data_IF_363820529240
#
_entry.id   IF_363820529240
#
_cell.length_a   1.000
_cell.length_b   1.000
_cell.length_c   1.000
_cell.angle_alpha   90.00
_cell.angle_beta   90.00
_cell.angle_gamma   90.00
#
_symmetry.space_group_name_H-M   'P 1'
#
loop_
_entity.id
_entity.type
_entity.pdbx_description
1 polymer ?
#
# COMPACT_ATOMS: atom_id res chain seq x y z
N UNK A 1 -54.18 -2.54 9.32
CA UNK A 1 -53.47 -1.63 10.07
C UNK A 1 -51.97 -1.61 9.29
N UNK A 2 -51.43 -0.58 8.45
CA UNK A 2 -49.87 -0.58 7.80
C UNK A 2 -49.29 0.45 8.95
N UNK A 3 -48.82 -0.23 9.50
CA UNK A 3 -48.01 0.57 10.40
C UNK A 3 -46.66 0.81 9.65
N UNK A 4 -46.92 1.73 9.61
CA UNK A 4 -45.97 3.17 8.08
C UNK A 4 -44.68 2.97 10.38
N UNK A 5 -43.54 2.22 9.75
CA UNK A 5 -42.42 2.31 10.84
C UNK A 5 -41.52 3.38 10.57
N UNK A 6 -42.04 4.49 11.27
CA UNK A 6 -41.43 5.69 11.38
C UNK A 6 -39.59 5.44 11.25
N UNK A 7 -38.51 5.03 10.63
CA UNK A 7 -37.67 5.76 11.04
C UNK A 7 -37.15 6.58 11.21
N UNK A 8 -36.47 6.60 12.40
CA UNK A 8 -35.87 8.06 12.76
C UNK A 8 -35.35 8.49 12.34
N UNK A 9 -35.74 10.28 11.84
CA UNK A 9 -35.32 10.84 10.96
C UNK A 9 -33.52 10.71 11.07
N UNK A 10 -33.00 10.45 12.17
CA UNK A 10 -31.18 10.70 12.36
C UNK A 10 -30.84 9.26 11.46
N UNK A 11 -31.68 8.30 11.30
CA UNK A 11 -30.99 6.82 10.57
C UNK A 11 -31.35 7.35 9.14
N UNK A 12 -32.38 7.93 8.59
CA UNK A 12 -32.48 8.22 7.54
C UNK A 12 -31.51 9.60 6.69
N UNK A 13 -30.99 10.75 7.70
CA UNK A 13 -30.00 11.12 7.54
C UNK A 13 -29.01 10.87 7.27
N UNK A 14 -28.31 10.00 8.67
CA UNK A 14 -27.49 9.06 8.49
C UNK A 14 -26.91 8.20 7.15
N UNK A 15 -27.74 7.80 6.57
CA UNK A 15 -28.11 7.14 5.77
C UNK A 15 -27.64 7.76 4.12
N UNK A 16 -28.24 8.92 4.23
CA UNK A 16 -28.00 9.89 3.30
C UNK A 16 -26.67 10.58 2.82
N UNK A 17 -26.52 10.58 4.14
CA UNK A 17 -24.93 11.10 4.28
C UNK A 17 -24.11 10.31 3.85
N UNK A 18 -23.91 8.97 4.86
CA UNK A 18 -23.29 8.09 4.20
C UNK A 18 -23.20 7.67 2.49
N UNK A 19 -24.18 7.68 2.05
CA UNK A 19 -24.42 7.71 0.76
C UNK A 19 -23.62 8.73 -0.15
N UNK A 20 -23.93 10.03 -0.22
CA UNK A 20 -23.06 11.36 -0.61
C UNK A 20 -21.70 10.76 -0.64
N UNK A 21 -21.37 10.98 0.66
CA UNK A 21 -19.80 10.23 1.07
C UNK A 21 -19.23 9.14 0.17
N UNK A 22 -20.09 8.38 0.02
CA UNK A 22 -19.23 7.07 -0.91
C UNK A 22 -19.09 7.25 -2.13
N UNK A 23 -20.87 7.81 -2.78
CA UNK A 23 -20.68 8.35 -3.80
C UNK A 23 -19.89 9.12 -5.03
N UNK A 24 -19.35 10.47 -3.73
CA UNK A 24 -18.48 11.22 -4.01
C UNK A 24 -16.70 10.41 -4.23
N UNK A 25 -16.58 9.71 -3.07
CA UNK A 25 -15.37 9.27 -3.39
C UNK A 25 -14.80 8.15 -3.99
N UNK A 26 -16.04 7.19 -4.34
CA UNK A 26 -16.04 6.39 -5.24
C UNK A 26 -16.40 6.48 -6.83
N UNK A 27 -17.02 7.61 -7.18
CA UNK A 27 -16.43 8.45 -7.76
C UNK A 27 -15.50 9.06 -8.29
N UNK A 28 -14.14 9.38 -7.58
CA UNK A 28 -13.04 9.91 -7.45
C UNK A 28 -11.86 8.48 -7.87
N UNK A 29 -12.13 7.82 -6.52
CA UNK A 29 -11.43 6.91 -6.42
C UNK A 29 -11.79 5.69 -8.06
N UNK A 30 -12.90 5.54 -8.34
CA UNK A 30 -13.24 4.71 -9.76
C UNK A 30 -12.40 5.55 -10.84
N UNK A 31 -12.65 7.08 -10.83
CA UNK A 31 -12.08 7.44 -12.13
C UNK A 31 -10.65 6.54 -12.97
N UNK A 32 -10.61 6.91 -14.09
CA UNK A 32 -9.61 6.24 -15.08
C UNK A 32 -8.34 7.24 -14.52
N UNK A 33 -8.67 8.61 -14.41
CA UNK A 33 -7.34 9.45 -13.79
C UNK A 33 -6.97 9.53 -12.33
N UNK A 34 -7.62 9.11 -11.74
CA UNK A 34 -7.06 8.11 -10.33
C UNK A 34 -6.64 6.91 -10.45
N UNK A 35 -7.26 5.56 -11.12
CA UNK A 35 -6.48 4.55 -11.28
C UNK A 35 -5.17 4.77 -12.05
N UNK A 36 -5.08 5.46 -13.11
CA UNK A 36 -3.67 5.85 -13.85
C UNK A 36 -2.54 6.31 -13.31
N UNK A 37 -2.87 7.30 -12.53
CA UNK A 37 -1.86 8.40 -11.89
C UNK A 37 -1.80 7.97 -10.58
N UNK A 38 -2.35 7.59 -9.84
CA UNK A 38 -2.19 7.20 -8.84
C UNK A 38 -0.60 6.81 -7.96
N UNK A 39 -0.14 6.03 -8.73
CA UNK A 39 1.31 6.00 -8.80
C UNK A 39 2.39 6.89 -8.81
N UNK A 40 1.71 7.77 -9.80
CA UNK A 40 2.97 8.95 -10.55
C UNK A 40 2.40 9.64 -8.89
N UNK A 41 1.69 10.18 -8.53
CA UNK A 41 1.36 10.83 -7.16
C UNK A 41 2.13 9.88 -6.34
N UNK A 42 1.92 8.99 -5.95
CA UNK A 42 2.92 8.21 -4.76
C UNK A 42 4.81 8.87 -5.11
N UNK A 43 4.72 8.69 -6.22
CA UNK A 43 6.09 8.30 -6.77
C UNK A 43 6.90 10.17 -6.57
N UNK A 44 5.95 11.18 -6.77
CA UNK A 44 5.98 12.62 -6.76
C UNK A 44 5.56 12.48 -5.07
N UNK A 45 5.14 12.45 -4.54
CA UNK A 45 5.19 12.20 -3.07
C UNK A 45 6.48 12.05 -2.49
N UNK A 46 6.85 10.78 -2.68
CA UNK A 46 8.88 10.32 -1.95
C UNK A 46 9.43 11.18 -3.06
N UNK A 47 9.41 11.17 -4.05
CA UNK A 47 10.39 12.21 -4.66
C UNK A 47 10.33 13.85 -4.09
N UNK A 48 9.31 14.55 -3.98
CA UNK A 48 9.30 15.79 -3.35
C UNK A 48 9.18 15.91 -1.56
N UNK A 49 8.30 14.77 -1.30
CA UNK A 49 8.01 14.73 0.52
C UNK A 49 9.32 15.16 1.39
N UNK A 50 10.59 14.79 0.91
CA UNK A 50 11.87 15.53 1.57
C UNK A 50 11.97 17.10 1.91
N UNK A 51 11.67 17.57 0.75
CA UNK A 51 11.81 18.82 0.60
C UNK A 51 10.93 19.46 1.62
N UNK A 52 9.76 19.29 2.26
CA UNK A 52 8.88 19.31 3.16
C UNK A 52 9.49 19.32 4.57
N UNK A 53 10.55 19.09 4.60
CA UNK A 53 11.69 18.86 5.66
C UNK A 53 12.25 20.28 6.14
N UNK A 54 12.46 20.88 4.83
CA UNK A 54 12.96 22.36 5.18
C UNK A 54 11.75 23.19 5.78
N UNK A 55 10.60 23.07 5.81
CA UNK A 55 9.31 23.64 5.77
C UNK A 55 8.55 23.50 7.41
N UNK A 56 8.87 22.31 7.77
CA UNK A 56 8.52 21.52 8.59
C UNK A 56 9.28 21.85 10.17
N UNK A 57 8.14 22.11 11.49
CA UNK A 57 8.54 22.99 12.70
C UNK A 57 9.40 21.30 13.66
N UNK A 58 10.82 21.34 13.80
CA UNK A 58 11.16 20.54 15.02
C UNK A 58 10.09 20.66 15.99
N UNK A 59 9.71 21.30 16.49
CA UNK A 59 8.97 20.91 17.72
C UNK A 59 7.51 20.15 17.80
N UNK A 60 7.51 19.36 16.29
CA UNK A 60 6.00 19.07 16.24
C UNK A 60 6.11 17.83 17.07
N UNK A 61 5.00 16.89 17.44
CA UNK A 61 4.84 16.10 18.59
C UNK A 61 5.46 14.78 17.42
N UNK A 62 5.60 14.79 16.04
CA UNK A 62 5.70 14.03 15.15
C UNK A 62 7.27 13.94 14.69
N UNK A 63 8.14 15.05 15.22
CA UNK A 63 9.17 15.02 15.10
C UNK A 63 10.02 14.08 15.84
N UNK A 64 9.19 13.34 16.71
CA UNK A 64 10.34 12.59 17.61
C UNK A 64 9.73 10.77 16.90
N UNK A 65 10.85 10.53 16.30
CA UNK A 65 10.72 8.91 16.24
C UNK A 65 10.63 7.80 17.08
N UNK A 66 10.63 8.16 18.48
CA UNK A 66 10.32 7.42 19.40
C UNK A 66 8.68 7.34 19.81
N UNK A 67 8.19 8.30 18.92
CA UNK A 67 6.56 8.66 19.79
C UNK A 67 5.90 7.29 19.63
N UNK A 68 4.97 6.81 20.39
CA UNK A 68 4.54 5.14 20.44
C UNK A 68 3.27 4.99 19.13
N UNK A 69 2.76 6.27 19.67
CA UNK A 69 1.17 5.64 18.25
C UNK A 69 1.87 5.67 16.97
N UNK A 70 2.75 6.78 16.64
CA UNK A 70 3.73 6.37 15.04
C UNK A 70 4.74 4.77 14.86
N UNK A 71 4.79 4.49 15.86
CA UNK A 71 5.44 3.33 15.82
C UNK A 71 4.75 2.20 15.73
N UNK A 72 3.85 2.58 16.17
CA UNK A 72 2.35 1.52 16.72
C UNK A 72 1.67 1.47 15.27
N UNK A 73 1.48 2.14 14.93
CA UNK A 73 0.27 2.65 13.60
C UNK A 73 1.47 2.01 12.29
N UNK A 74 2.70 2.16 11.86
CA UNK A 74 3.24 1.99 11.01
C UNK A 74 3.50 0.73 11.43
N UNK A 75 4.00 -0.16 12.33
CA UNK A 75 4.13 -1.80 12.26
C UNK A 75 2.77 -2.15 11.87
N UNK A 76 1.57 -1.84 12.66
CA UNK A 76 0.32 -2.92 12.07
C UNK A 76 -0.29 -2.16 10.64
N UNK A 77 0.61 -1.37 9.82
CA UNK A 77 -0.03 -0.85 8.80
C UNK A 77 -0.56 -2.08 7.99
N UNK A 78 -0.08 -2.95 7.46
CA UNK A 78 -0.41 -3.99 7.11
C UNK A 78 -2.05 -4.82 7.77
N UNK A 79 -1.74 -5.01 8.80
CA UNK A 79 -2.67 -5.91 10.16
C UNK A 79 -3.90 -5.25 9.58
N UNK A 80 -3.70 -3.81 10.14
CA UNK A 80 -4.91 -2.65 9.76
C UNK A 80 -5.80 -2.45 7.85
N UNK A 81 -4.45 -2.73 7.31
CA UNK A 81 -5.34 -3.07 5.57
C UNK A 81 -5.87 -4.41 5.58
N UNK A 82 -5.20 -5.38 6.30
CA UNK A 82 -5.53 -6.94 5.94
C UNK A 82 -7.27 -6.69 6.37
N UNK A 83 -7.62 -6.14 7.64
CA UNK A 83 -8.56 -6.59 8.31
C UNK A 83 -9.55 -5.52 7.63
N UNK A 84 -9.52 -3.86 6.97
CA UNK A 84 -10.32 -3.67 6.62
C UNK A 84 -10.71 -3.90 5.20
N UNK A 85 -9.46 -4.01 4.60
CA UNK A 85 -9.48 -4.00 2.75
C UNK A 85 -10.21 -5.37 2.32
N UNK A 86 -9.70 -6.40 3.23
CA UNK A 86 -10.14 -7.96 3.33
C UNK A 86 -11.57 -8.24 3.56
N UNK A 87 -12.10 -7.37 4.79
CA UNK A 87 -13.41 -7.26 4.96
C UNK A 87 -14.45 -6.36 3.68
N UNK A 88 -13.76 -5.44 3.58
CA UNK A 88 -14.17 -4.90 2.20
C UNK A 88 -14.64 -5.87 1.05
N UNK A 89 -13.70 -6.85 0.42
CA UNK A 89 -13.43 -7.44 -0.22
C UNK A 89 -13.94 -8.07 -0.38
N UNK A 90 -14.40 -9.24 0.88
CA UNK A 90 -15.37 -9.98 0.87
C UNK A 90 -16.86 -10.01 1.30
N UNK A 91 -16.90 -8.52 1.96
CA UNK A 91 -18.72 -8.17 1.27
C UNK A 91 -18.71 -7.96 0.01
N UNK A 92 -18.01 -7.23 -0.83
CA UNK A 92 -18.53 -6.94 -2.09
C UNK A 92 -18.22 -8.12 -3.15
N UNK A 93 -17.71 -9.18 -2.87
CA UNK A 93 -17.84 -10.39 -3.52
C UNK A 93 -18.68 -10.93 -3.15
N UNK A 94 -19.62 -11.20 -2.03
CA UNK A 94 -20.28 -11.82 -1.31
C UNK A 94 -21.79 -11.29 -1.48
N UNK A 95 -21.96 -9.96 -1.30
CA UNK A 95 -23.42 -8.68 -2.01
C UNK A 95 -23.25 -9.30 -3.71
N UNK A 96 -22.20 -9.69 -4.46
CA UNK A 96 -22.61 -9.89 -5.84
C UNK A 96 -23.27 -10.87 -5.79
N UNK A 97 -22.12 -12.04 -5.68
CA UNK A 97 -21.87 -13.56 -6.32
C UNK A 97 -22.59 -14.54 -5.06
N UNK A 98 -23.10 -13.90 -3.60
CA UNK A 98 -23.61 -14.80 -2.74
C UNK A 98 -22.63 -16.23 -2.46
N UNK A 99 -21.64 -16.24 -2.76
CA UNK A 99 -20.67 -17.45 -3.23
C UNK A 99 -19.45 -17.32 -1.41
N UNK A 100 -19.49 -17.99 -1.09
CA UNK A 100 -18.29 -17.95 -0.09
C UNK A 100 -16.84 -18.65 -0.11
N UNK A 101 -16.71 -19.50 -1.71
CA UNK A 101 -15.85 -19.72 -2.17
C UNK A 101 -15.05 -19.04 -2.82
N UNK A 102 -15.90 -18.21 -4.01
CA UNK A 102 -15.80 -17.06 -4.52
C UNK A 102 -14.79 -16.24 -4.09
N UNK A 103 -15.54 -15.54 -2.72
CA UNK A 103 -15.42 -14.40 -1.64
C UNK A 103 -13.79 -14.74 -1.12
N UNK A 104 -13.88 -15.81 -0.91
CA UNK A 104 -12.02 -16.28 -0.31
C UNK A 104 -11.47 -16.39 -1.02
N UNK A 105 -11.90 -16.35 -2.13
CA UNK A 105 -11.03 -16.62 -3.74
C UNK A 105 -10.37 -15.18 -3.92
N UNK A 106 -11.38 -14.26 -4.11
CA UNK A 106 -10.84 -12.85 -3.93
C UNK A 106 -10.36 -11.92 -2.60
N UNK A 107 -10.61 -12.83 -1.53
CA UNK A 107 -10.18 -12.44 -0.08
C UNK A 107 -8.41 -12.59 -0.46
N UNK A 108 -8.22 -13.87 -1.07
CA UNK A 108 -6.71 -14.23 -0.72
C UNK A 108 -5.45 -13.45 -1.59
N UNK A 109 -6.25 -12.60 -2.80
CA UNK A 109 -5.23 -11.49 -3.18
C UNK A 109 -4.56 -10.54 -1.79
N UNK A 110 -5.51 -9.84 -0.81
CA UNK A 110 -4.57 -9.58 -0.09
C UNK A 110 -3.86 -10.24 0.82
N UNK A 111 -4.34 -11.71 1.31
CA UNK A 111 -2.97 -12.92 1.15
C UNK A 111 -1.48 -12.85 0.94
N UNK A 112 -1.83 -13.15 -0.74
CA UNK A 112 -0.71 -13.18 -1.59
C UNK A 112 -0.15 -12.16 -1.56
N UNK A 113 -0.06 -10.23 -1.33
CA UNK A 113 0.36 -9.60 -0.97
C UNK A 113 1.03 -9.45 0.52
N UNK A 114 0.34 -9.85 1.42
CA UNK A 114 1.66 -10.21 2.35
C UNK A 114 1.76 -11.09 3.05
N UNK A 115 2.21 -12.09 2.21
CA UNK A 115 3.13 -13.37 1.94
C UNK A 115 4.48 -13.10 1.03
N UNK A 116 3.93 -12.11 0.10
CA UNK A 116 4.92 -11.18 -0.79
C UNK A 116 5.95 -10.06 0.06
N UNK A 117 4.97 -9.23 0.92
CA UNK A 117 5.84 -8.30 1.68
C UNK A 117 6.26 -9.19 3.42
N UNK A 118 5.94 -9.78 3.28
CA UNK A 118 6.79 -10.86 4.80
C UNK A 118 8.05 -11.39 3.87
N UNK A 119 8.54 -12.33 2.74
CA UNK A 119 9.33 -12.63 1.95
C UNK A 119 10.15 -11.29 1.59
N UNK A 120 9.78 -10.72 1.57
CA UNK A 120 10.52 -9.40 0.73
C UNK A 120 11.06 -8.72 1.72
N UNK A 121 10.49 -8.71 3.16
CA UNK A 121 11.62 -7.86 4.24
C UNK A 121 12.37 -9.19 4.42
N UNK A 122 12.19 -10.69 4.87
CA UNK A 122 13.26 -11.64 4.94
C UNK A 122 14.64 -11.15 3.59
N UNK A 123 14.15 -11.19 2.52
CA UNK A 123 15.00 -11.07 1.71
C UNK A 123 15.88 -9.56 1.23
N UNK A 124 15.10 -8.79 2.43
CA UNK A 124 16.31 -7.06 2.26
C UNK A 124 16.86 -7.48 3.63
N UNK A 125 16.88 -8.02 4.64
CA UNK A 125 17.36 -8.73 5.44
C UNK A 125 18.35 -9.05 5.15
N UNK A 126 18.58 -10.32 4.48
CA UNK A 126 20.07 -11.37 3.96
C UNK A 126 20.71 -10.37 2.78
N UNK A 127 20.01 -9.68 1.92
CA UNK A 127 20.54 -8.91 1.52
C UNK A 127 21.72 -7.68 1.78
N UNK A 128 20.79 -7.02 3.06
CA UNK A 128 21.44 -5.90 3.36
C UNK A 128 22.30 -6.70 4.62
N UNK A 129 22.34 -7.97 5.34
CA UNK A 129 23.77 -8.17 6.06
C UNK A 129 24.28 -9.14 4.56
N UNK A 130 24.33 -9.20 3.35
CA UNK A 130 24.88 -9.79 2.68
C UNK A 130 26.12 -8.83 2.10
N UNK A 131 25.30 -7.22 1.75
CA UNK A 131 25.90 -6.01 1.32
C UNK A 131 26.76 -5.66 2.45
N UNK A 132 26.05 -5.72 3.71
CA UNK A 132 27.13 -4.57 4.08
C UNK A 132 28.09 -5.43 5.29
N UNK A 133 29.08 -4.36 5.35
CA UNK A 133 30.55 -4.57 6.06
C UNK A 133 30.37 -3.72 7.08
N UNK A 134 30.91 -4.88 8.51
CA UNK A 134 31.24 -4.13 9.94
C UNK A 134 32.33 -3.49 10.07
N UNK A 135 32.95 -2.37 10.76
CA UNK A 135 33.97 -1.97 10.75
C UNK A 135 34.11 -1.57 12.37
N UNK A 136 35.49 -1.55 13.25
CA UNK A 136 35.64 -1.62 14.46
C UNK A 136 36.49 -0.22 14.25
N UNK A 137 35.82 0.73 14.86
CA UNK A 137 36.73 1.75 15.19
C UNK A 137 38.28 1.80 16.16
N UNK A 138 38.76 1.92 15.31
CA UNK A 138 40.82 1.92 16.32
C UNK A 138 40.45 3.58 16.56
N UNK A 139 40.64 3.29 17.79
CA UNK A 139 41.03 4.44 18.32
C UNK A 139 42.25 4.92 18.09
N UNK A 140 43.24 5.49 17.38
CA UNK A 140 44.52 5.50 17.55
C UNK A 140 45.22 6.07 18.86
N UNK A 141 45.06 5.39 19.99
CA UNK A 141 45.36 5.55 21.35
C UNK A 141 47.03 4.60 21.94
N UNK A 142 46.96 3.66 20.98
CA UNK A 142 47.95 2.88 21.50
C UNK A 142 49.01 3.08 19.89
N UNK A 143 50.03 4.10 20.21
CA UNK A 143 51.31 3.66 19.85
C UNK A 143 51.94 5.14 20.63
N UNK A 144 53.13 5.00 21.57
CA UNK A 144 53.71 5.99 21.98
C UNK A 144 54.94 6.20 20.82
N UNK A 145 54.64 7.19 20.18
CA UNK A 145 55.77 7.82 19.06
C UNK A 145 55.67 9.22 17.98
N UNK A 146 56.06 10.36 19.11
CA UNK A 146 56.02 11.61 18.45
C UNK A 146 56.41 11.70 17.07
N UNK A 147 55.01 12.53 16.32
CA UNK A 147 55.21 12.47 14.70
C UNK A 147 54.34 13.51 14.76
N UNK A 148 55.06 14.78 14.23
CA UNK A 148 53.38 15.78 14.09
C UNK A 148 52.61 15.77 12.84
N UNK A 149 51.28 16.31 13.02
CA UNK A 149 50.13 16.49 11.95
C UNK A 149 50.14 15.96 11.40
N UNK A 150 48.96 14.87 11.28
CA UNK A 150 47.85 14.72 9.77
C UNK A 150 46.71 14.27 10.40
N UNK A 151 45.48 15.32 10.16
CA UNK A 151 44.18 15.16 10.69
C UNK A 151 43.73 14.02 10.71
N UNK A 152 43.42 13.49 11.29
CA UNK A 152 42.07 12.32 11.54
C UNK A 152 41.84 11.08 10.61
N UNK A 153 42.61 10.62 10.25
CA UNK A 153 42.07 9.07 9.35
C UNK A 153 41.98 7.96 10.79
N UNK A 154 40.31 8.13 11.13
CA UNK A 154 40.23 6.89 11.95
C UNK A 154 40.50 5.55 10.95
N UNK A 155 41.21 4.76 11.43
CA UNK A 155 41.60 3.36 10.45
C UNK A 155 40.49 2.80 11.26
N UNK A 156 39.76 2.35 10.07
CA UNK A 156 38.65 1.12 10.33
C UNK A 156 39.03 0.00 10.13
N UNK A 157 38.93 -1.42 10.80
CA UNK A 157 39.28 -2.93 10.65
C UNK A 157 37.83 -3.21 10.27
N UNK A 158 38.01 -3.96 9.04
CA UNK A 158 37.21 -4.57 7.78
C UNK A 158 36.70 -5.98 9.20
N UNK A 159 35.69 -6.02 9.51
CA UNK A 159 35.12 -7.39 9.71
C UNK A 159 34.23 -7.73 9.04
N UNK A 160 34.67 -9.20 8.16
CA UNK A 160 33.91 -9.88 7.36
C UNK A 160 32.98 -11.00 7.56
N UNK A 161 31.85 -11.37 7.38
CA UNK A 161 31.29 -12.45 7.13
C UNK A 161 29.96 -12.12 8.93
N UNK A 162 30.27 -11.05 10.15
CA UNK A 162 29.22 -10.48 10.45
C UNK A 162 27.91 -10.22 10.59
N UNK A 163 26.75 -10.42 11.16
CA UNK A 163 25.36 -9.78 10.61
C UNK A 163 25.32 -8.49 11.63
N UNK A 164 24.42 -7.48 10.81
CA UNK A 164 24.33 -6.08 11.05
C UNK A 164 23.65 -6.14 12.67
N UNK A 165 22.99 -7.14 13.41
CA UNK A 165 22.73 -7.39 14.92
C UNK A 165 23.91 -7.36 15.56
N UNK A 166 24.81 -8.33 15.30
CA UNK A 166 26.24 -8.98 15.87
C UNK A 166 26.97 -7.63 16.17
N UNK A 167 27.32 -7.08 14.63
CA UNK A 167 28.34 -5.72 14.45
C UNK A 167 27.53 -4.47 15.42
N UNK A 168 26.66 -3.93 15.88
CA UNK A 168 25.77 -2.99 16.13
C UNK A 168 26.07 -3.46 17.82
N UNK A 169 25.30 -4.64 17.99
CA UNK A 169 25.77 -5.03 19.73
C UNK A 169 27.12 -5.01 20.17
N UNK A 170 28.26 -5.32 19.49
CA UNK A 170 29.48 -5.17 19.80
C UNK A 170 30.10 -3.61 19.45
N UNK A 171 29.27 -2.85 19.20
CA UNK A 171 29.62 -0.96 19.60
C UNK A 171 30.52 -1.28 17.82
N UNK A 172 30.31 -1.65 16.83
CA UNK A 172 30.73 -1.27 16.19
C UNK A 172 29.95 -1.09 14.72
N UNK A 173 30.72 -0.08 13.44
CA UNK A 173 30.34 0.51 12.69
C UNK A 173 29.72 -0.35 11.91
N UNK A 174 28.26 -0.46 11.22
CA UNK A 174 27.88 -1.16 9.87
C UNK A 174 27.44 -0.14 9.07
N UNK A 175 28.33 -0.25 7.91
CA UNK A 175 28.11 -0.10 6.29
C UNK A 175 27.40 -0.72 5.52
N UNK A 176 26.12 -0.37 4.62
CA UNK A 176 25.37 -1.45 4.01
C UNK A 176 24.22 -0.35 2.98
N UNK A 177 23.79 -1.25 1.97
CA UNK A 177 22.54 -0.84 1.47
C UNK A 177 21.67 -0.92 2.61
N UNK A 178 20.63 0.35 3.01
CA UNK A 178 19.42 0.39 3.37
C UNK A 178 18.43 1.11 3.17
N UNK A 179 17.59 -0.68 2.76
CA UNK A 179 16.13 0.35 2.12
C UNK A 179 15.22 0.97 3.27
N UNK A 180 14.12 2.04 3.15
CA UNK A 180 13.45 1.77 4.20
C UNK A 180 11.95 0.87 4.07
N UNK A 181 11.76 -0.07 5.10
CA UNK A 181 11.04 -0.85 4.92
C UNK A 181 9.25 -0.09 5.67
N UNK A 182 9.62 0.88 6.16
CA UNK A 182 8.34 1.26 6.45
C UNK A 182 7.78 1.81 4.95
N UNK A 183 8.58 2.90 4.54
CA UNK A 183 8.48 3.22 2.90
C UNK A 183 7.74 2.49 2.00
N UNK A 184 8.60 1.14 2.04
CA UNK A 184 8.52 0.02 0.90
C UNK A 184 6.96 -0.49 1.54
N UNK A 185 6.11 -0.39 2.60
CA UNK A 185 5.47 -0.95 3.63
C UNK A 185 4.14 0.24 3.02
N UNK A 186 4.33 1.44 3.97
CA UNK A 186 3.08 2.54 3.29
C UNK A 186 2.70 2.30 1.86
N UNK A 187 3.79 2.60 0.98
CA UNK A 187 3.48 2.53 -0.45
C UNK A 187 3.09 1.20 -0.68
N UNK A 188 2.90 0.12 -0.94
CA UNK A 188 2.39 -1.33 -1.21
C UNK A 188 0.96 -0.96 -0.49
N UNK A 189 0.69 -0.64 0.93
CA UNK A 189 -0.55 -0.45 1.20
C UNK A 189 -1.48 0.57 0.38
N UNK A 190 -0.91 1.44 0.38
CA UNK A 190 -1.99 2.28 -0.28
C UNK A 190 -2.00 1.99 -1.93
N UNK A 191 -1.29 1.66 -2.48
CA UNK A 191 -1.44 0.88 -3.67
C UNK A 191 -2.66 -0.28 -3.89
N UNK A 192 -2.53 -0.92 -2.56
CA UNK A 192 -3.80 -2.33 -2.72
C UNK A 192 -4.70 -1.15 -2.49
N UNK A 193 -4.73 -0.61 -1.63
CA UNK A 193 -6.31 0.23 -1.14
C UNK A 193 -6.39 0.70 -2.60
N UNK A 194 -6.30 1.60 -2.84
CA UNK A 194 -6.59 2.66 -3.86
C UNK A 194 -6.74 1.43 -5.72
N UNK A 195 -6.36 0.29 -5.06
CA UNK A 195 -7.02 -0.94 -6.72
C UNK A 195 -7.82 -1.52 -6.14
N UNK A 196 -8.05 -1.81 -4.73
CA UNK A 196 -9.28 -3.10 -4.20
C UNK A 196 -10.46 -1.95 -4.05
N UNK A 197 -10.19 -0.67 -3.37
CA UNK A 197 -11.32 -0.12 -3.86
C UNK A 197 -12.05 1.05 -5.07
N UNK A 198 -11.31 1.02 -6.07
CA UNK A 198 -11.44 1.62 -7.26
C UNK A 198 -12.74 0.99 -7.88
N UNK A 199 -12.72 -0.45 -7.44
CA UNK A 199 -14.01 -1.10 -8.15
C UNK A 199 -15.56 -0.85 -7.97
N UNK A 200 -15.54 -0.25 -6.75
CA UNK A 200 -16.92 0.31 -6.31
C UNK A 200 -17.42 1.78 -6.73
N UNK A 201 -16.72 2.10 -7.55
CA UNK A 201 -17.42 3.29 -7.99
C UNK A 201 -18.04 2.99 -9.65
N UNK A 202 -17.57 2.34 -10.28
CA UNK A 202 -18.50 1.44 -11.70
C UNK A 202 -19.15 0.87 -11.35
N UNK A 203 -19.13 0.19 -10.13
CA UNK A 203 -20.48 -0.59 -9.62
C UNK A 203 -21.91 -0.17 -9.35
N UNK A 204 -21.74 1.17 -8.89
CA UNK A 204 -22.51 2.10 -8.36
C UNK A 204 -23.19 2.70 -9.70
N UNK A 205 -22.19 3.04 -10.24
CA UNK A 205 -22.54 3.77 -11.62
C UNK A 205 -23.52 2.72 -12.00
N UNK A 206 -23.48 1.18 -12.21
CA UNK A 206 -24.81 0.63 -12.84
C UNK A 206 -25.62 0.14 -12.24
N UNK A 207 -25.76 0.94 -11.32
CA UNK A 207 -26.84 0.93 -10.20
C UNK A 207 -27.18 -0.54 -9.54
N UNK A 208 -25.77 -0.86 -8.58
CA UNK A 208 -25.40 -2.32 -8.13
C UNK A 208 -25.94 -1.86 -6.86
N UNK A 209 -27.05 -2.81 -5.99
CA UNK A 209 -27.23 -3.01 -4.30
C UNK A 209 -25.83 -2.37 -3.47
N UNK A 210 -26.21 -1.44 -2.74
CA UNK A 210 -24.92 -1.32 -1.74
C UNK A 210 -25.45 -0.80 -0.16
N UNK A 211 -25.46 -2.35 0.33
CA UNK A 211 -26.13 -1.58 1.97
C UNK A 211 -25.25 -0.73 2.44
N UNK A 212 -25.81 -0.66 3.90
CA UNK A 212 -25.13 0.53 4.40
C UNK A 212 -23.96 0.08 4.99
N UNK A 213 -23.35 -1.71 5.78
CA UNK A 213 -22.38 -2.17 5.80
C UNK A 213 -21.22 -1.87 4.83
N UNK A 214 -21.05 -2.42 3.73
CA UNK A 214 -20.65 -2.16 2.61
C UNK A 214 -19.99 -0.59 2.25
N UNK A 215 -20.63 0.40 1.96
CA UNK A 215 -20.66 1.56 2.07
C UNK A 215 -19.67 2.23 3.51
N UNK A 216 -19.96 1.46 4.15
CA UNK A 216 -19.30 1.98 5.50
C UNK A 216 -17.76 1.45 5.55
N UNK A 217 -17.67 0.31 5.25
CA UNK A 217 -16.31 -0.54 4.97
C UNK A 217 -15.31 0.45 4.37
N UNK A 218 -16.33 0.55 2.70
CA UNK A 218 -15.77 1.45 1.57
C UNK A 218 -15.10 2.84 2.77
N UNK A 219 -15.73 3.50 3.18
CA UNK A 219 -15.56 4.72 3.34
C UNK A 219 -14.26 4.65 5.02
N UNK A 220 -14.17 3.47 5.37
CA UNK A 220 -13.06 2.87 6.28
C UNK A 220 -11.93 2.76 5.82
N UNK A 221 -11.91 1.94 4.41
CA UNK A 221 -10.65 1.58 3.53
C UNK A 221 -10.44 2.82 3.30
N UNK A 222 -10.81 4.49 2.27
CA UNK A 222 -10.55 5.54 2.06
C UNK A 222 -10.26 6.71 3.34
N UNK A 223 -10.54 6.24 4.73
CA UNK A 223 -9.93 7.54 5.69
C UNK A 223 -8.41 6.25 5.97
N UNK A 224 -8.51 4.67 5.57
CA UNK A 224 -7.26 4.47 6.21
C UNK A 224 -5.92 4.58 5.09
N UNK A 225 -6.40 4.60 3.67
CA UNK A 225 -5.65 5.38 2.44
C UNK A 225 -5.06 6.70 2.74
N UNK A 226 -6.07 7.74 3.46
CA UNK A 226 -5.46 8.99 3.93
C UNK A 226 -4.65 8.72 5.14
N UNK A 227 -4.85 8.15 5.81
CA UNK A 227 -3.75 7.93 7.11
C UNK A 227 -2.95 7.76 6.75
N UNK A 228 -2.48 6.34 5.54
CA UNK A 228 -0.96 5.93 5.41
C UNK A 228 -0.80 7.01 4.16
N UNK A 229 -0.85 7.78 3.24
CA UNK A 229 -0.91 8.60 3.03
C UNK A 229 0.03 9.80 3.51
N UNK A 230 -1.10 10.47 4.68
CA UNK A 230 -0.28 11.10 6.20
C UNK A 230 0.32 10.85 6.46
N UNK A 231 0.69 9.30 6.82
CA UNK A 231 1.77 8.92 7.70
C UNK A 231 3.49 8.80 6.87
N UNK A 232 2.74 8.54 5.09
CA UNK A 232 4.15 8.38 4.60
C UNK A 232 4.59 9.96 4.27
N UNK A 233 4.05 11.23 4.20
CA UNK A 233 4.16 12.56 4.38
C UNK A 233 4.90 12.76 5.69
N UNK A 234 4.44 12.04 6.33
CA UNK A 234 4.80 12.49 8.14
C UNK A 234 6.44 11.77 8.09
N UNK A 235 6.45 10.70 7.48
CA UNK A 235 7.67 10.28 7.68
C UNK A 235 9.00 10.95 6.53
N UNK A 236 8.39 10.94 5.47
CA UNK A 236 9.40 11.61 3.98
C UNK A 236 9.43 13.41 4.71
N UNK A 237 8.87 13.93 5.53
CA UNK A 237 8.90 15.36 5.56
C UNK A 237 9.85 15.67 7.42
N UNK A 238 9.76 14.29 8.46
CA UNK A 238 10.32 14.33 9.42
C UNK A 238 11.72 14.03 9.67
N UNK A 239 11.84 12.43 8.91
CA UNK A 239 13.09 11.64 8.54
C UNK A 239 13.34 11.15 7.22
N UNK A 240 13.33 12.66 6.88
CA UNK A 240 14.32 12.33 4.87
C UNK A 240 15.72 11.40 5.23
N UNK A 241 15.07 10.64 4.37
CA UNK A 241 16.47 9.62 4.75
C UNK A 241 16.47 9.17 2.80
N UNK A 242 17.07 9.65 1.76
CA UNK A 242 17.49 9.97 0.70
C UNK A 242 19.13 8.90 0.51
N UNK A 243 19.23 8.01 -0.10
CA UNK A 243 17.45 7.29 -1.38
C UNK A 243 17.25 6.13 -0.93
N UNK A 244 17.49 5.75 0.71
CA UNK A 244 16.52 4.41 1.07
C UNK A 244 15.12 4.54 1.10
N UNK A 245 14.85 5.65 0.61
CA UNK A 245 12.95 5.64 0.88
C UNK A 245 12.63 5.74 -0.43
N UNK A 246 13.42 6.43 -1.47
CA UNK A 246 12.55 5.80 -2.72
C UNK A 246 13.11 4.55 -3.31
N UNK A 247 13.67 3.89 -2.90
CA UNK A 247 13.77 2.29 -3.07
C UNK A 247 12.97 1.58 -2.76
N UNK A 248 12.53 2.42 -1.49
CA UNK A 248 11.44 1.20 -0.49
C UNK A 248 10.33 1.65 -1.50
N UNK A 249 10.01 3.20 -2.15
CA UNK A 249 8.58 2.90 -2.76
C UNK A 249 8.53 2.05 -4.12
N UNK A 250 9.77 2.08 -4.72
CA UNK A 250 10.09 1.66 -5.74
C UNK A 250 9.86 -0.17 -6.12
N UNK A 251 10.23 -0.60 -4.87
CA UNK A 251 10.20 -1.88 -4.42
C UNK A 251 8.83 -2.28 -4.24
N UNK A 252 8.02 -1.18 -3.35
CA UNK A 252 6.63 -1.37 -3.17
C UNK A 252 5.56 -1.05 -4.46
N UNK A 253 6.26 -0.47 -5.34
CA UNK A 253 5.35 -0.25 -6.13
C UNK A 253 5.71 -1.42 -7.28
N UNK A 254 7.10 -1.88 -7.33
CA UNK A 254 7.46 -3.30 -8.29
C UNK A 254 6.29 -4.56 -7.79
N UNK A 255 6.22 -4.70 -6.27
CA UNK A 255 5.47 -5.60 -5.80
C UNK A 255 3.86 -5.72 -6.09
N UNK A 256 3.47 -4.15 -6.25
CA UNK A 256 2.30 -4.36 -6.93
C UNK A 256 1.83 -4.28 -7.86
N UNK A 257 2.98 -4.22 -8.63
CA UNK A 257 2.90 -4.13 -10.55
C UNK A 257 2.90 -5.64 -10.67
N UNK A 258 4.00 -6.37 -10.28
CA UNK A 258 4.22 -7.51 -10.69
C UNK A 258 2.96 -8.21 -9.73
N UNK A 259 2.31 -8.26 -9.04
CA UNK A 259 1.18 -9.14 -8.61
C UNK A 259 -0.37 -8.44 -9.22
N UNK A 260 -0.96 -7.03 -9.27
CA UNK A 260 -1.98 -6.27 -9.99
C UNK A 260 -1.47 -6.50 -11.17
N UNK A 261 -0.79 -5.76 -12.17
CA UNK A 261 -0.81 -6.28 -13.44
C UNK A 261 0.20 -7.11 -14.00
N UNK A 262 0.45 -8.20 -13.30
CA UNK A 262 1.14 -9.41 -13.72
C UNK A 262 0.37 -10.66 -13.51
N UNK A 263 0.90 -11.16 -11.93
CA UNK A 263 -0.01 -12.48 -11.86
C UNK A 263 -1.91 -12.43 -12.06
N UNK A 264 -2.21 -11.32 -11.40
CA UNK A 264 -3.65 -10.98 -11.24
C UNK A 264 -4.39 -10.80 -12.68
N UNK A 265 -3.52 -10.66 -13.84
CA UNK A 265 -3.88 -10.71 -15.38
C UNK A 265 -3.90 -12.09 -15.59
N UNK A 266 -3.50 -12.90 -15.35
CA UNK A 266 -3.53 -14.41 -15.69
C UNK A 266 -4.80 -15.02 -15.50
N UNK A 267 -5.35 -15.89 -16.10
CA UNK A 267 -6.29 -16.63 -16.32
C UNK A 267 -6.93 -16.88 -15.20
N UNK A 268 -8.36 -17.24 -14.73
CA UNK A 268 -8.44 -17.47 -13.21
C UNK A 268 -8.79 -19.03 -12.88
N UNK A 269 -7.15 -19.62 -12.64
CA UNK A 269 -6.77 -20.45 -12.13
C UNK A 269 -6.97 -20.42 -10.53
N UNK A 270 -6.97 -21.81 -9.74
CA UNK A 270 -7.29 -22.41 -8.60
C UNK A 270 -5.94 -21.42 -7.72
N UNK A 271 -5.03 -20.79 -8.43
CA UNK A 271 -3.78 -19.90 -7.97
C UNK A 271 -3.67 -18.70 -7.98
N UNK A 272 -4.73 -18.24 -9.14
CA UNK A 272 -4.51 -16.64 -9.77
C UNK A 272 -6.51 -16.28 -9.12
N UNK A 273 -6.19 -15.32 -8.16
CA UNK A 273 -7.34 -15.13 -7.44
C UNK A 273 -8.20 -14.07 -8.62
N UNK A 274 -7.41 -13.42 -9.57
CA UNK A 274 -8.69 -12.57 -10.52
C UNK A 274 -8.33 -11.37 -10.88
N UNK A 275 -8.35 -10.60 -11.63
CA UNK A 275 -8.47 -9.18 -11.53
C UNK A 275 -9.86 -8.42 -10.66
N UNK A 276 -9.12 -7.33 -10.23
CA UNK A 276 -10.64 -6.10 -9.44
C UNK A 276 -11.40 -5.82 -10.33
N UNK A 277 -12.63 -6.51 -9.96
CA UNK A 277 -13.83 -6.26 -11.14
C UNK A 277 -14.38 -7.19 -11.79
N UNK A 278 -13.24 -8.44 -12.34
CA UNK A 278 -12.80 -8.83 -13.33
C UNK A 278 -14.55 -9.93 -13.37
N UNK A 279 -15.28 -10.12 -14.12
CA UNK A 279 -16.70 -11.18 -14.33
C UNK A 279 -17.98 -9.64 -13.58
N UNK A 280 -17.65 -8.61 -13.23
CA UNK A 280 -18.96 -8.07 -12.78
C UNK A 280 -19.33 -6.87 -14.16
N UNK A 281 -18.22 -6.62 -15.12
CA UNK A 281 -18.55 -5.99 -15.86
C UNK A 281 -19.18 -6.55 -17.53
N UNK A 282 -18.95 -7.86 -17.89
CA UNK A 282 -18.97 -8.22 -18.65
C UNK A 282 -20.21 -9.16 -18.80
N UNK A 283 -21.43 -9.44 -18.00
CA UNK A 283 -22.74 -10.12 -18.09
C UNK A 283 -23.77 -9.07 -18.07
N UNK A 284 -23.45 -7.54 -18.22
CA UNK A 284 -24.38 -6.71 -18.78
C UNK A 284 -24.63 -6.85 -19.87
N UNK A 285 -23.89 -6.82 -20.60
CA UNK A 285 -24.08 -7.10 -22.28
C UNK A 285 -24.42 -8.48 -22.81
N UNK A 286 -24.86 -9.64 -22.39
CA UNK A 286 -25.44 -10.96 -22.68
C UNK A 286 -26.34 -11.16 -21.86
N UNK A 287 -26.89 -10.78 -21.48
CA UNK A 287 -28.37 -10.63 -20.79
C UNK A 287 -29.44 -9.76 -21.93
N UNK A 288 -29.24 -9.02 -22.81
CA UNK A 288 -30.00 -8.23 -23.24
C UNK A 288 -30.44 -8.39 -25.04
N UNK A 289 -29.26 -9.45 -25.37
CA UNK A 289 -29.53 -9.53 -27.18
C UNK A 289 -29.39 -11.50 -27.36
N UNK A 290 -30.56 -11.50 -27.14
CA UNK A 290 -31.04 -13.15 -28.20
C UNK A 290 -32.14 -12.86 -29.48
N UNK A 291 -30.78 -12.12 -30.28
CA UNK A 291 -30.76 -12.17 -31.99
C UNK A 291 -29.98 -12.69 -32.46
N UNK A 292 -30.36 -13.08 -33.64
CA UNK A 292 -29.25 -14.24 -34.51
C UNK A 292 -28.70 -12.71 -35.77
N UNK A 293 -27.59 -12.48 -36.61
CA UNK A 293 -27.29 -11.83 -37.66
C UNK A 293 -26.62 -10.94 -37.79
N UNK A 294 -25.27 -11.41 -38.41
CA UNK A 294 -24.47 -10.16 -39.46
C UNK A 294 -23.29 -9.36 -38.24
N UNK A 295 -22.27 -10.21 -38.42
CA UNK A 295 -20.59 -9.34 -38.87
C UNK A 295 -20.83 -8.23 -39.23
N UNK A 296 -20.05 -7.56 -37.51
CA UNK A 296 -19.08 -6.55 -37.69
C UNK A 296 -18.16 -6.83 -36.61
N UNK A 297 -17.40 -7.05 -36.75
CA UNK A 297 -16.16 -7.19 -36.06
C UNK A 297 -15.28 -5.76 -35.73
N UNK A 298 -16.14 -4.72 -34.72
CA UNK A 298 -15.24 -3.22 -34.48
C UNK A 298 -15.10 -3.56 -32.82
N UNK A 299 -13.39 -3.03 -32.58
CA UNK A 299 -13.19 -3.51 -31.16
C UNK A 299 -13.46 -2.57 -29.77
N UNK A 300 -13.51 -3.77 -29.23
CA UNK A 300 -13.88 -3.52 -27.75
C UNK A 300 -12.72 -4.24 -26.91
N UNK A 301 -11.11 -3.75 -27.67
CA UNK A 301 -10.24 -3.80 -27.18
C UNK A 301 -9.29 -2.61 -26.64
N UNK A 302 -9.95 -1.40 -26.82
CA UNK A 302 -8.73 -0.25 -26.75
C UNK A 302 -9.43 0.77 -25.49
N UNK A 303 -10.08 0.17 -24.52
CA UNK A 303 -10.31 1.35 -23.20
C UNK A 303 -9.67 0.89 -22.20
N UNK A 304 -8.52 -0.35 -22.01
CA UNK A 304 -7.87 -0.95 -21.05
C UNK A 304 -6.22 -1.42 -21.65
N UNK A 305 -5.82 -0.46 -22.52
CA UNK A 305 -4.51 -1.27 -22.87
C UNK A 305 -4.20 0.20 -22.87
N UNK A 306 -3.03 0.51 -22.52
CA UNK A 306 -2.12 1.48 -22.27
C UNK A 306 -2.38 2.61 -20.76
#
# INVERSE_FOLDING_TARGET
>A
MIVKNKSPLFVVAFNSLLALATDIWAGLLGSAVFRRNFHLLLSGVVLFGPALSMWVSKYSIFANRNHYLYRMFLRSSWGWTCVFAGSFVFLFSFSIRRSLWLSLRHVSRIGTVGSLWWGSRRLLTLLENAAGSCYEPISATLHGGQGAGVPGKSLLLLHEGESKTSCLKAGMLWRGWQVSEETCLLCLCCLVLAEETAVLGPFLAQGGPSGAPLRLLFLLCVSLLGLWLFLLLCLLAHFPQFPSQLLGCALGYLAWRGLYQGWYRMQPSWCCPGWPGEGLLRNSSNCHHREPLGRIKRGVNDVWTH
#
